data_IF_047126758799
#
_entry.id   IF_047126758799
#
_cell.length_a   1.000
_cell.length_b   1.000
_cell.length_c   1.000
_cell.angle_alpha   90.00
_cell.angle_beta   90.00
_cell.angle_gamma   90.00
#
_symmetry.space_group_name_H-M   'P 1'
#
loop_
_entity.id
_entity.type
_entity.pdbx_description
1 polymer ?
#
# COMPACT_ATOMS: atom_id res chain seq x y z
N UNK A 1 37.34 -0.55 -3.41
CA UNK A 1 36.68 -0.64 -1.78
C UNK A 1 35.52 -0.16 -2.68
N UNK A 2 34.31 -0.48 -3.04
CA UNK A 2 33.21 0.07 -3.82
C UNK A 2 32.82 0.83 -2.28
N UNK A 3 32.69 2.19 -2.65
CA UNK A 3 31.65 3.00 -1.84
C UNK A 3 30.68 2.83 -1.76
N UNK A 4 29.93 2.70 -0.76
CA UNK A 4 28.18 2.45 -0.90
C UNK A 4 27.44 3.65 -0.68
N UNK A 5 27.73 3.98 -1.94
CA UNK A 5 26.95 4.84 -1.90
C UNK A 5 25.37 5.70 -1.02
N UNK A 6 25.72 6.76 -0.19
CA UNK A 6 24.82 6.58 0.49
C UNK A 6 24.04 7.74 -0.35
N UNK A 7 22.79 7.29 -0.57
CA UNK A 7 21.08 8.12 -0.83
C UNK A 7 21.20 9.19 -0.92
N UNK A 8 21.02 10.56 -1.61
CA UNK A 8 20.46 11.63 -1.04
C UNK A 8 19.45 11.63 -0.16
N UNK A 9 19.03 12.34 1.28
CA UNK A 9 17.34 12.58 1.09
C UNK A 9 16.22 12.51 -0.35
N UNK A 10 16.85 13.06 -1.30
CA UNK A 10 15.60 13.47 -1.96
C UNK A 10 15.67 12.16 -2.96
N UNK A 11 16.72 11.47 -2.80
CA UNK A 11 16.32 9.72 -3.78
C UNK A 11 15.74 9.25 -2.96
N UNK A 12 15.77 9.16 -1.77
CA UNK A 12 14.98 8.61 -0.28
C UNK A 12 13.56 8.60 -0.70
N UNK A 13 13.45 9.96 -1.06
CA UNK A 13 12.03 10.36 -0.54
C UNK A 13 11.49 9.90 -2.11
N UNK A 14 12.06 10.15 -3.76
CA UNK A 14 11.53 9.59 -4.55
C UNK A 14 11.37 7.99 -4.25
N UNK A 15 12.30 7.15 -3.61
CA UNK A 15 12.27 5.57 -3.36
C UNK A 15 10.57 5.25 -3.07
N UNK A 16 10.06 5.97 -1.71
CA UNK A 16 9.29 6.18 -0.72
C UNK A 16 8.22 6.37 -1.89
N UNK A 17 7.63 7.20 -3.05
CA UNK A 17 6.68 7.61 -3.08
C UNK A 17 6.73 6.20 -4.25
N UNK A 18 7.53 5.51 -5.12
CA UNK A 18 7.45 4.11 -5.76
C UNK A 18 6.81 3.29 -5.13
N UNK A 19 7.20 3.20 -3.52
CA UNK A 19 7.11 2.35 -2.55
C UNK A 19 4.81 2.46 -2.46
N UNK A 20 4.87 3.82 -2.47
CA UNK A 20 3.58 3.52 -2.40
C UNK A 20 2.72 3.59 -2.79
N UNK A 21 3.23 3.87 -4.41
CA UNK A 21 2.53 3.65 -5.82
C UNK A 21 2.23 2.03 -5.80
N UNK A 22 3.10 1.29 -5.34
CA UNK A 22 3.49 -0.17 -5.59
C UNK A 22 2.27 -0.67 -4.11
N UNK A 23 2.25 -0.23 -3.53
CA UNK A 23 1.74 -0.30 -2.22
C UNK A 23 -0.11 -0.22 -2.36
N UNK A 24 -0.10 1.22 -2.79
CA UNK A 24 -1.61 1.06 -3.31
C UNK A 24 -2.18 0.49 -4.40
N UNK A 25 -1.46 0.02 -5.07
CA UNK A 25 -1.70 -1.31 -6.59
C UNK A 25 -2.62 -2.07 -5.71
N UNK A 26 -1.72 -2.72 -4.74
CA UNK A 26 -2.52 -3.77 -3.82
C UNK A 26 -3.41 -4.05 -3.22
N UNK A 27 -3.27 -2.78 -2.32
CA UNK A 27 -5.13 -2.52 -2.14
C UNK A 27 -6.20 -1.90 -2.41
N UNK A 28 -5.43 -1.49 -3.53
CA UNK A 28 -6.59 -1.46 -4.82
C UNK A 28 -7.17 -2.83 -5.90
N UNK A 29 -6.14 -3.70 -6.00
CA UNK A 29 -6.44 -4.93 -6.18
C UNK A 29 -7.52 -5.97 -5.85
N UNK A 30 -7.29 -5.58 -4.47
CA UNK A 30 -8.30 -6.82 -3.27
C UNK A 30 -9.32 -6.04 -3.48
N UNK A 31 -9.92 -4.24 -3.66
CA UNK A 31 -10.69 -3.59 -3.54
C UNK A 31 -11.57 -4.02 -4.92
N UNK A 32 -10.90 -4.26 -5.67
CA UNK A 32 -11.27 -4.46 -7.00
C UNK A 32 -12.04 -5.99 -7.48
N UNK A 33 -11.52 -6.67 -6.35
CA UNK A 33 -11.56 -7.70 -6.43
C UNK A 33 -12.94 -8.26 -5.37
N UNK A 34 -12.76 -7.56 -4.36
CA UNK A 34 -13.88 -7.28 -3.89
C UNK A 34 -15.22 -6.70 -4.33
N UNK A 35 -15.03 -5.88 -5.27
CA UNK A 35 -15.90 -5.19 -6.32
C UNK A 35 -16.78 -6.32 -7.31
N UNK A 36 -15.96 -7.28 -7.78
CA UNK A 36 -15.93 -8.35 -8.73
C UNK A 36 -16.91 -8.91 -7.79
N UNK A 37 -16.52 -9.90 -6.67
CA UNK A 37 -17.55 -10.74 -5.87
C UNK A 37 -18.88 -10.08 -5.70
N UNK A 38 -18.94 -8.94 -5.07
CA UNK A 38 -20.25 -8.36 -5.46
C UNK A 38 -21.40 -8.55 -6.60
N UNK A 39 -20.62 -8.44 -7.59
CA UNK A 39 -21.16 -9.21 -9.40
C UNK A 39 -21.37 -10.40 -9.29
N UNK A 40 -20.66 -10.88 -9.17
CA UNK A 40 -20.53 -12.56 -9.60
C UNK A 40 -20.73 -13.96 -8.62
N UNK A 41 -21.20 -13.07 -6.99
CA UNK A 41 -21.47 -14.41 -5.95
C UNK A 41 -22.83 -14.16 -5.22
N UNK A 42 -22.95 -15.41 -5.10
CA UNK A 42 -24.80 -15.45 -4.46
C UNK A 42 -24.92 -14.50 -3.44
N UNK A 43 -23.81 -13.61 -3.03
CA UNK A 43 -24.09 -12.34 -1.35
C UNK A 43 -23.22 -11.62 -1.56
N UNK A 44 -23.76 -10.72 -1.61
CA UNK A 44 -23.10 -9.46 -1.28
C UNK A 44 -21.94 -8.68 -0.08
N UNK A 45 -22.70 -9.56 0.59
CA UNK A 45 -21.54 -9.47 2.33
C UNK A 45 -20.51 -9.78 1.97
N UNK A 46 -20.23 -11.18 1.56
CA UNK A 46 -18.70 -11.26 0.75
C UNK A 46 -17.88 -10.18 0.31
N UNK A 47 -18.88 -9.72 -0.80
CA UNK A 47 -17.94 -8.83 -1.34
C UNK A 47 -17.36 -7.40 -0.62
N UNK A 48 -18.75 -7.01 0.39
CA UNK A 48 -17.81 -5.99 1.16
C UNK A 48 -16.98 -6.46 1.97
N UNK A 49 -17.06 -7.64 2.59
CA UNK A 49 -15.95 -8.15 3.70
C UNK A 49 -14.77 -8.28 2.68
N UNK A 50 -14.38 -8.32 1.39
CA UNK A 50 -13.34 -8.23 0.64
C UNK A 50 -12.95 -7.08 0.55
N UNK A 51 -13.98 -5.70 0.37
CA UNK A 51 -13.77 -4.22 0.37
C UNK A 51 -13.23 -3.95 2.00
N UNK A 52 -13.48 -3.95 2.42
CA UNK A 52 -13.29 -3.99 4.40
C UNK A 52 -11.60 -4.46 4.24
N UNK A 53 -11.41 -5.51 3.92
CA UNK A 53 -9.95 -5.89 3.88
C UNK A 53 -9.46 -5.23 3.24
N UNK A 54 -9.27 -4.84 1.81
CA UNK A 54 -8.87 -4.01 1.04
C UNK A 54 -8.00 -2.83 1.93
N UNK A 55 -9.39 -2.33 2.37
CA UNK A 55 -9.24 -1.04 3.33
C UNK A 55 -8.34 -1.35 4.23
N UNK A 56 -8.64 -2.16 5.44
CA UNK A 56 -7.80 -2.32 6.36
C UNK A 56 -6.34 -2.75 6.07
N UNK A 57 -5.64 -3.50 4.70
CA UNK A 57 -4.57 -3.63 4.21
C UNK A 57 -3.71 -1.86 4.13
N UNK A 58 -4.95 -0.94 3.15
CA UNK A 58 -4.08 0.41 2.64
C UNK A 58 -4.30 1.03 4.09
N UNK A 59 -5.13 1.07 5.07
CA UNK A 59 -4.49 2.17 6.33
C UNK A 59 -3.45 1.52 6.86
N UNK A 60 -3.23 -0.14 6.85
CA UNK A 60 -2.08 -0.72 7.89
C UNK A 60 -0.66 -0.38 7.09
N UNK A 61 -0.51 -0.35 5.92
CA UNK A 61 0.63 0.26 4.65
C UNK A 61 0.92 1.39 5.18
N UNK A 62 -0.56 2.50 5.06
CA UNK A 62 0.02 4.33 5.20
C UNK A 62 0.37 3.94 6.73
N UNK A 63 0.39 3.37 7.80
CA UNK A 63 0.66 3.51 8.82
C UNK A 63 1.90 3.14 9.03
N UNK A 64 2.27 2.39 8.47
CA UNK A 64 3.54 1.62 8.61
C UNK A 64 5.05 2.40 7.63
N UNK A 65 4.32 3.08 6.20
CA UNK A 65 5.37 4.02 5.36
C UNK A 65 5.05 5.80 5.62
N UNK A 66 4.81 5.76 6.82
CA UNK A 66 4.29 6.95 7.80
C UNK A 66 5.45 7.18 8.57
N UNK A 67 5.15 5.90 9.28
CA UNK A 67 6.48 5.22 10.59
C UNK A 67 8.04 5.63 10.08
N UNK A 68 8.00 4.92 8.15
CA UNK A 68 9.78 5.23 8.37
C UNK A 68 9.78 6.30 7.79
N UNK A 69 8.97 7.03 7.33
CA UNK A 69 9.36 8.28 7.02
C UNK A 69 9.87 9.24 7.90
N UNK A 70 8.84 9.23 9.03
CA UNK A 70 9.25 10.17 10.17
C UNK A 70 10.61 9.52 11.02
N UNK A 71 10.80 8.06 10.52
CA UNK A 71 12.17 7.71 11.32
C UNK A 71 13.43 8.19 10.13
N UNK A 72 13.56 8.11 8.90
CA UNK A 72 14.08 8.53 7.89
C UNK A 72 14.68 10.02 8.00
N UNK A 73 13.20 10.90 8.34
CA UNK A 73 13.40 12.06 8.64
C UNK A 73 14.44 13.04 10.00
N UNK A 74 14.19 12.36 10.82
CA UNK A 74 14.84 12.06 12.04
C UNK A 74 16.76 11.71 11.88
#
# INVERSE_FOLDING_TARGET
MADKKKLTHQQEFEIMKLILDKFLWLGFAVMAFGLYNMWAAPSILTGIAWLVVGAVILVLFMIIIVKEYEFVVK
#
